data_IF_635560437760
#
_entry.id   IF_635560437760
#
_cell.length_a   1.000
_cell.length_b   1.000
_cell.length_c   1.000
_cell.angle_alpha   90.00
_cell.angle_beta   90.00
_cell.angle_gamma   90.00
#
_symmetry.space_group_name_H-M   'P 1'
#
loop_
_entity.id
_entity.type
_entity.pdbx_description
1 polymer ?
#
# COMPACT_ATOMS: atom_id res chain seq x y z
N UNK A 1 -44.75 31.11 11.67
CA UNK A 1 -43.16 31.31 11.63
C UNK A 1 -43.13 30.23 11.65
N UNK A 2 -43.02 30.18 9.65
CA UNK A 2 -42.00 28.76 9.36
C UNK A 2 -40.62 28.92 9.15
N UNK A 3 -39.98 27.76 9.89
CA UNK A 3 -38.59 27.87 10.77
C UNK A 3 -37.43 27.00 9.35
N UNK A 4 -38.19 27.36 7.87
CA UNK A 4 -37.57 25.97 6.92
C UNK A 4 -36.92 27.29 6.31
N UNK A 5 -35.68 27.66 6.79
CA UNK A 5 -34.36 28.21 6.01
C UNK A 5 -34.02 27.08 5.23
N UNK A 6 -33.88 27.14 4.00
CA UNK A 6 -33.07 26.23 3.43
C UNK A 6 -31.67 26.31 3.19
N UNK A 7 -30.99 25.54 4.23
CA UNK A 7 -30.01 25.05 4.61
C UNK A 7 -29.83 24.59 2.91
N UNK A 8 -28.33 25.11 2.19
CA UNK A 8 -27.69 24.70 1.18
C UNK A 8 -27.12 23.53 1.49
N UNK A 9 -27.17 22.37 0.67
CA UNK A 9 -26.52 21.07 1.34
C UNK A 9 -24.82 20.82 0.56
N UNK A 10 -24.73 22.09 0.16
CA UNK A 10 -23.69 22.09 -0.80
C UNK A 10 -21.98 22.07 0.11
N UNK A 11 -22.38 22.84 0.89
CA UNK A 11 -21.34 23.10 2.17
C UNK A 11 -21.06 21.15 3.13
N UNK A 12 -22.54 20.49 3.05
CA UNK A 12 -22.23 19.33 3.91
C UNK A 12 -21.82 18.09 2.77
N UNK A 13 -21.87 18.47 1.05
CA UNK A 13 -21.82 17.39 0.16
C UNK A 13 -20.14 17.68 -0.13
N UNK A 14 -19.61 18.44 0.52
CA UNK A 14 -18.43 18.82 -0.12
C UNK A 14 -17.30 19.17 0.71
N UNK A 15 -17.84 19.42 2.23
CA UNK A 15 -17.02 19.97 3.43
C UNK A 15 -17.01 21.41 3.80
N UNK A 16 -17.61 21.57 4.73
CA UNK A 16 -17.47 23.47 5.33
C UNK A 16 -16.27 23.87 5.00
N UNK A 17 -14.66 23.19 4.54
CA UNK A 17 -13.81 24.01 3.92
C UNK A 17 -13.39 23.43 2.38
N UNK A 18 -13.81 24.43 1.88
CA UNK A 18 -13.09 24.16 0.84
C UNK A 18 -11.60 23.98 0.50
N UNK A 19 -11.04 22.50 1.09
CA UNK A 19 -9.83 22.27 0.82
C UNK A 19 -9.38 22.31 -0.23
N UNK A 20 -8.40 22.77 -1.10
CA UNK A 20 -7.82 22.57 -2.48
C UNK A 20 -7.62 20.80 -2.73
N UNK A 21 -7.63 20.31 -4.20
CA UNK A 21 -7.07 19.28 -4.08
C UNK A 21 -5.58 18.97 -3.70
N UNK A 22 -5.69 17.81 -2.81
CA UNK A 22 -4.49 17.94 -2.83
C UNK A 22 -3.61 16.54 -3.07
N UNK A 23 -2.24 16.73 -3.31
CA UNK A 23 -1.22 15.49 -3.35
C UNK A 23 -0.54 15.40 -2.71
N UNK A 24 0.28 14.03 -2.06
CA UNK A 24 1.42 13.85 -1.55
C UNK A 24 2.40 13.34 -2.14
N UNK A 25 3.32 14.14 -2.20
CA UNK A 25 4.72 14.38 -2.72
C UNK A 25 6.00 13.56 -1.47
N UNK A 26 6.76 12.98 -2.07
CA UNK A 26 7.29 12.19 -1.33
C UNK A 26 8.78 12.15 -1.94
N UNK A 27 10.20 12.70 -1.49
CA UNK A 27 11.58 12.79 -2.11
C UNK A 27 12.60 11.54 -1.35
N UNK A 28 13.20 10.74 -2.68
CA UNK A 28 14.30 9.90 -2.79
C UNK A 28 15.44 10.09 -3.28
N UNK A 29 16.53 10.28 -2.67
CA UNK A 29 17.62 10.27 -3.20
C UNK A 29 17.98 8.96 -3.86
N UNK A 30 17.63 7.99 -4.02
CA UNK A 30 18.39 6.47 -4.59
C UNK A 30 17.15 5.88 -5.90
N UNK A 31 16.45 7.07 -6.64
CA UNK A 31 15.29 6.16 -7.48
C UNK A 31 15.90 5.97 -8.40
N UNK A 32 15.68 4.27 -8.41
CA UNK A 32 16.11 3.75 -9.60
C UNK A 32 15.57 4.28 -11.70
N UNK A 33 16.00 4.46 -12.05
CA UNK A 33 15.72 4.97 -13.68
C UNK A 33 14.42 4.03 -14.08
N UNK A 34 13.17 3.91 -14.22
CA UNK A 34 12.09 3.36 -14.62
C UNK A 34 11.50 2.80 -14.04
N UNK A 35 9.79 3.36 -14.65
CA UNK A 35 8.91 2.77 -13.68
C UNK A 35 8.65 1.57 -12.79
N UNK A 36 8.75 0.05 -14.00
CA UNK A 36 9.31 -1.17 -13.13
C UNK A 36 10.75 -1.34 -12.56
N UNK A 37 11.25 -0.73 -12.37
CA UNK A 37 12.35 -0.61 -11.40
C UNK A 37 12.32 0.26 -9.76
N UNK A 38 11.41 0.77 -10.36
CA UNK A 38 10.98 2.10 -9.08
C UNK A 38 9.29 1.31 -8.71
N UNK A 39 8.97 0.47 -9.02
CA UNK A 39 8.18 -0.54 -8.44
C UNK A 39 8.48 -1.79 -7.81
N UNK A 40 9.51 -2.65 -8.28
CA UNK A 40 9.99 -3.51 -7.75
C UNK A 40 11.03 -2.51 -6.42
N UNK A 41 11.66 -1.84 -6.09
CA UNK A 41 12.10 -0.64 -5.34
C UNK A 41 11.24 -0.72 -4.16
N UNK A 42 9.97 -0.38 -4.18
CA UNK A 42 8.88 0.09 -3.42
C UNK A 42 8.40 -0.97 -3.08
N UNK A 43 8.47 -1.91 -3.49
CA UNK A 43 8.12 -3.36 -2.83
C UNK A 43 9.24 -3.63 -0.95
N UNK A 44 10.51 -3.30 -1.29
CA UNK A 44 11.47 -3.13 -0.38
C UNK A 44 11.59 -1.87 0.74
N UNK A 45 11.14 -1.14 -0.02
CA UNK A 45 11.23 0.55 0.55
C UNK A 45 9.65 1.17 0.38
N UNK A 46 9.02 0.59 0.71
CA UNK A 46 7.37 1.20 0.64
C UNK A 46 7.30 3.19 1.40
N UNK A 47 6.87 3.97 0.81
CA UNK A 47 6.78 5.36 1.17
C UNK A 47 6.21 5.34 2.64
N UNK A 48 6.80 5.85 3.69
CA UNK A 48 5.90 5.92 5.05
C UNK A 48 5.33 7.58 5.43
N UNK A 49 3.99 7.33 5.95
CA UNK A 49 3.39 7.91 6.45
C UNK A 49 3.98 9.97 6.97
N UNK A 50 5.22 9.35 7.30
CA UNK A 50 6.48 10.74 7.85
C UNK A 50 6.86 11.11 6.89
N UNK A 51 6.89 10.51 5.62
CA UNK A 51 7.86 11.00 4.57
C UNK A 51 6.74 11.70 3.33
N UNK A 52 5.69 11.36 3.48
CA UNK A 52 4.69 12.01 2.46
C UNK A 52 4.53 13.75 3.29
N UNK A 53 4.55 14.64 2.42
CA UNK A 53 4.31 15.67 2.56
C UNK A 53 3.03 16.43 1.46
N UNK A 54 1.91 16.72 2.20
CA UNK A 54 0.77 16.93 1.62
C UNK A 54 0.47 18.24 0.99
N UNK A 55 0.72 18.76 -0.36
CA UNK A 55 0.88 19.72 -0.95
C UNK A 55 -0.63 19.89 -2.15
N UNK A 56 -1.55 20.95 -2.03
CA UNK A 56 -2.32 21.08 -3.13
C UNK A 56 -2.02 21.37 -4.57
N UNK A 57 -2.65 20.66 -5.58
CA UNK A 57 -2.62 20.22 -6.60
C UNK A 57 -1.91 20.91 -7.16
N UNK A 58 -2.49 22.22 -7.24
CA UNK A 58 -2.23 23.29 -8.37
C UNK A 58 -0.81 24.04 -8.01
N UNK A 59 -0.02 23.80 -7.02
CA UNK A 59 1.13 24.22 -6.28
C UNK A 59 2.45 23.11 -6.70
N UNK A 60 1.87 21.84 -7.08
CA UNK A 60 3.08 21.00 -7.68
C UNK A 60 3.03 20.80 -9.23
N UNK A 61 1.62 21.05 -9.32
CA UNK A 61 1.76 21.45 -11.01
C UNK A 61 2.57 22.60 -11.33
N UNK A 62 2.43 24.00 -10.84
CA UNK A 62 3.18 25.06 -11.03
C UNK A 62 4.66 24.72 -10.82
N UNK A 63 5.13 24.41 -10.08
CA UNK A 63 6.58 23.70 -9.35
C UNK A 63 7.32 22.92 -10.30
N UNK A 64 6.67 22.07 -11.23
CA UNK A 64 7.19 21.47 -11.94
C UNK A 64 7.18 21.97 -13.25
N UNK A 65 6.61 22.90 -13.51
CA UNK A 65 6.67 24.24 -14.75
C UNK A 65 7.28 24.79 -14.65
N UNK A 66 8.17 24.75 -13.32
CA UNK A 66 9.22 25.79 -12.99
C UNK A 66 8.75 27.34 -12.18
N UNK A 67 6.98 27.39 -12.07
CA UNK A 67 6.02 28.29 -11.45
C UNK A 67 6.10 28.35 -10.00
N UNK A 68 5.85 29.26 -9.61
CA UNK A 68 5.98 29.36 -7.96
C UNK A 68 4.01 29.73 -7.59
N UNK A 69 3.34 29.14 -6.90
CA UNK A 69 2.34 29.73 -6.78
C UNK A 69 2.22 29.69 -5.15
N UNK A 70 1.86 31.29 -4.64
CA UNK A 70 1.96 31.46 -2.84
C UNK A 70 0.44 30.93 -2.32
N UNK A 71 0.69 30.22 -1.41
CA UNK A 71 -0.43 29.69 -0.70
C UNK A 71 -1.00 30.53 0.61
N UNK A 72 -0.17 32.04 0.42
CA UNK A 72 -0.40 32.29 1.82
C UNK A 72 -1.54 33.47 1.66
N UNK A 73 -2.38 33.30 0.83
CA UNK A 73 -3.87 34.25 1.05
C UNK A 73 -4.82 33.98 -0.18
N UNK A 74 -5.18 32.50 -0.05
CA UNK A 74 -6.55 32.84 -1.03
C UNK A 74 -7.38 31.21 -0.72
N UNK A 75 -8.03 31.92 0.73
CA UNK A 75 -9.46 31.15 0.59
C UNK A 75 -10.53 32.31 -0.29
N UNK A 76 -10.36 31.52 -1.21
CA UNK A 76 -11.96 31.95 -2.27
C UNK A 76 -11.77 32.49 -3.17
N UNK A 77 -10.52 32.86 -4.11
CA UNK A 77 -10.74 33.20 -5.36
C UNK A 77 -9.78 32.65 -6.68
N UNK A 78 -10.37 32.40 -7.53
CA UNK A 78 -10.02 31.84 -8.94
C UNK A 78 -8.92 32.36 -9.70
N UNK A 79 -8.45 33.54 -9.62
CA UNK A 79 -7.26 34.15 -9.91
C UNK A 79 -5.81 34.10 -9.51
N UNK A 80 -5.70 32.75 -10.28
CA UNK A 80 -4.25 32.43 -10.81
C UNK A 80 -2.83 33.27 -10.65
N UNK A 81 -2.25 33.60 -9.50
CA UNK A 81 -0.96 34.38 -9.50
C UNK A 81 0.01 33.53 -9.04
N UNK A 82 0.27 32.98 -10.64
CA UNK A 82 1.52 32.10 -10.88
C UNK A 82 2.73 33.05 -11.16
N UNK A 83 3.57 33.25 -10.42
CA UNK A 83 5.09 34.26 -10.68
C UNK A 83 6.35 33.51 -11.35
N UNK A 84 7.11 33.42 -12.28
CA UNK A 84 8.00 32.87 -12.78
C UNK A 84 9.06 33.13 -11.58
N UNK A 85 9.15 32.12 -10.75
CA UNK A 85 10.61 32.08 -10.19
C UNK A 85 11.26 30.89 -10.19
N UNK A 86 12.07 31.18 -11.01
CA UNK A 86 13.52 29.87 -11.21
C UNK A 86 13.32 28.34 -10.49
N UNK A 87 13.15 27.71 -10.58
CA UNK A 87 13.01 26.31 -9.76
C UNK A 87 13.33 25.39 -10.04
N UNK A 88 12.89 24.64 -11.58
CA UNK A 88 13.10 23.38 -12.32
C UNK A 88 13.47 23.58 -13.87
N UNK A 89 12.97 24.55 -14.23
CA UNK A 89 12.87 24.65 -16.00
C UNK A 89 13.82 24.24 -16.54
N UNK A 90 14.48 23.36 -16.84
CA UNK A 90 15.32 22.84 -18.11
C UNK A 90 15.47 21.65 -17.15
N UNK A 91 15.54 21.24 -15.88
CA UNK A 91 15.84 19.81 -15.27
C UNK A 91 14.95 18.59 -16.20
N UNK A 92 15.78 17.38 -16.51
CA UNK A 92 15.19 16.48 -17.12
C UNK A 92 15.25 15.29 -15.55
N UNK A 93 13.81 15.69 -14.57
CA UNK A 93 14.07 14.58 -13.83
C UNK A 93 12.51 13.77 -13.79
N UNK A 94 12.64 12.70 -13.40
CA UNK A 94 11.51 11.77 -13.56
C UNK A 94 11.17 11.55 -12.61
N UNK A 95 9.58 11.85 -12.85
CA UNK A 95 8.89 11.87 -11.74
C UNK A 95 7.96 10.42 -11.86
N UNK A 96 7.76 9.89 -10.83
CA UNK A 96 6.90 8.52 -10.38
C UNK A 96 5.46 8.88 -9.46
N UNK A 97 4.47 8.07 -10.34
CA UNK A 97 3.00 8.12 -9.75
C UNK A 97 3.09 6.98 -9.19
N UNK A 98 2.26 6.93 -7.69
CA UNK A 98 1.94 5.87 -6.81
C UNK A 98 -0.20 5.68 -7.18
N UNK A 99 0.09 4.77 -8.16
CA UNK A 99 -1.65 4.52 -8.28
C UNK A 99 -1.36 3.08 -7.70
N UNK A 100 -2.72 2.73 -7.28
CA UNK A 100 -3.01 1.90 -6.68
C UNK A 100 -3.01 0.50 -6.85
N UNK A 101 -2.01 -0.12 -7.76
CA UNK A 101 -1.81 -0.75 -8.47
C UNK A 101 -0.03 -0.76 -9.66
N UNK A 102 0.37 0.09 -10.03
CA UNK A 102 1.04 0.72 -10.79
C UNK A 102 1.52 1.40 -10.45
N UNK A 103 3.00 1.78 -10.86
CA UNK A 103 3.93 2.33 -10.67
C UNK A 103 4.17 3.61 -12.03
N UNK A 104 3.59 4.54 -12.58
CA UNK A 104 3.90 5.63 -13.72
C UNK A 104 4.80 6.60 -13.87
N UNK A 105 5.69 6.37 -14.47
CA UNK A 105 6.67 7.44 -15.10
C UNK A 105 6.41 8.49 -15.51
N UNK A 106 6.22 10.14 -14.90
CA UNK A 106 5.43 11.20 -15.08
C UNK A 106 6.58 12.18 -15.51
N UNK A 107 6.75 12.37 -16.63
CA UNK A 107 7.47 13.68 -16.82
C UNK A 107 7.23 15.14 -16.19
N UNK A 108 8.12 15.81 -16.32
CA UNK A 108 7.70 16.80 -14.95
C UNK A 108 6.91 18.26 -16.09
N UNK A 109 6.93 18.17 -17.27
CA UNK A 109 5.86 18.79 -18.15
C UNK A 109 4.85 18.07 -18.50
N UNK A 110 4.03 17.04 -18.20
CA UNK A 110 2.53 16.29 -18.44
C UNK A 110 1.90 16.76 -19.36
N UNK A 111 2.21 16.52 -20.48
CA UNK A 111 1.18 16.53 -21.44
C UNK A 111 -0.29 16.96 -20.97
N UNK A 112 -1.19 17.90 -21.43
CA UNK A 112 -2.54 17.90 -21.37
C UNK A 112 -3.37 16.55 -21.06
N UNK A 113 -2.84 15.31 -21.76
CA UNK A 113 -3.38 14.31 -21.34
C UNK A 113 -3.57 13.29 -20.22
N UNK A 114 -1.87 13.89 -19.64
CA UNK A 114 -1.28 12.88 -18.35
C UNK A 114 -1.92 13.44 -17.29
N UNK A 115 -2.85 13.72 -16.78
CA UNK A 115 -3.34 14.35 -15.58
C UNK A 115 -2.95 13.91 -14.12
N UNK A 116 -2.35 14.66 -13.09
CA UNK A 116 -2.12 14.40 -11.66
C UNK A 116 -3.79 14.50 -11.38
N UNK A 117 -4.06 13.84 -10.43
CA UNK A 117 -4.97 13.53 -9.49
C UNK A 117 -5.12 13.78 -8.49
N UNK A 118 -5.87 14.47 -7.85
CA UNK A 118 -6.42 14.74 -6.59
C UNK A 118 -6.20 13.13 -5.18
N UNK A 119 -5.47 13.11 -4.23
CA UNK A 119 -4.95 11.85 -4.24
C UNK A 119 -3.93 11.21 -4.39
N UNK A 120 -3.12 11.43 -5.61
CA UNK A 120 -1.82 10.84 -6.09
C UNK A 120 -0.58 11.14 -5.02
N UNK A 121 -0.33 10.18 -4.82
CA UNK A 121 1.30 10.08 -4.45
C UNK A 121 2.35 10.14 -5.19
N UNK A 122 3.26 11.03 -5.23
CA UNK A 122 4.25 11.37 -6.23
C UNK A 122 5.61 11.20 -5.28
N UNK A 123 6.41 10.79 -6.18
CA UNK A 123 7.36 9.90 -5.59
C UNK A 123 8.90 10.64 -6.35
N UNK A 124 9.30 11.75 -5.92
CA UNK A 124 10.34 12.80 -6.76
C UNK A 124 12.02 12.46 -6.00
N UNK A 125 12.59 12.53 -7.02
CA UNK A 125 14.00 12.77 -6.72
C UNK A 125 14.55 14.16 -5.97
N UNK A 126 15.04 13.53 -4.55
CA UNK A 126 16.05 14.63 -4.11
C UNK A 126 16.55 15.52 -4.10
N UNK A 127 17.12 15.56 -4.93
CA UNK A 127 18.05 16.62 -5.89
C UNK A 127 16.93 17.24 -6.56
N UNK A 128 15.87 17.26 -6.93
CA UNK A 128 14.78 18.31 -7.13
C UNK A 128 14.46 19.76 -6.45
N UNK A 129 14.60 19.52 -5.37
CA UNK A 129 14.57 20.76 -4.72
C UNK A 129 12.71 20.60 -3.80
N UNK A 130 12.58 21.96 -4.26
CA UNK A 130 11.16 22.45 -3.58
C UNK A 130 10.71 22.56 -1.79
N UNK A 131 11.68 21.93 -1.07
CA UNK A 131 11.38 21.85 0.10
C UNK A 131 13.14 22.67 0.64
N UNK A 132 13.08 23.10 1.64
CA UNK A 132 13.78 23.86 2.24
C UNK A 132 13.47 24.46 3.80
N UNK A 133 14.74 24.00 4.44
CA UNK A 133 13.66 23.75 5.95
C UNK A 133 12.98 23.32 6.84
N UNK A 134 12.54 22.10 6.09
CA UNK A 134 11.05 21.37 6.55
C UNK A 134 9.92 22.18 6.54
N UNK A 135 10.04 23.42 4.76
CA UNK A 135 9.00 23.71 4.75
C UNK A 135 8.92 23.83 3.04
N UNK A 136 7.33 24.04 2.56
CA UNK A 136 7.38 24.16 0.99
C UNK A 136 8.27 25.17 0.28
N UNK A 137 9.10 24.95 -0.16
CA UNK A 137 9.92 26.16 -1.24
C UNK A 137 9.99 25.83 -2.43
N UNK A 138 9.02 26.26 -3.20
CA UNK A 138 8.89 25.73 -4.84
C UNK A 138 9.90 26.68 -5.87
N UNK A 139 11.25 26.99 -5.18
CA UNK A 139 12.36 28.03 -5.64
C UNK A 139 13.69 27.64 -5.06
N UNK A 140 13.41 26.55 -4.01
CA UNK A 140 14.55 25.57 -3.07
C UNK A 140 15.25 24.61 -4.48
N UNK A 141 16.26 24.72 -4.79
CA UNK A 141 17.12 23.88 -6.00
C UNK A 141 17.93 23.04 -4.96
N UNK A 142 18.20 22.88 -3.89
CA UNK A 142 19.06 22.42 -2.63
C UNK A 142 18.34 20.90 -2.32
N UNK A 143 19.17 20.12 -2.65
CA UNK A 143 18.83 18.81 -2.11
C UNK A 143 17.91 18.47 -0.83
N UNK A 144 16.67 17.78 -1.43
CA UNK A 144 15.81 17.76 -0.04
C UNK A 144 16.41 16.33 0.56
N UNK A 145 16.84 16.38 1.82
CA UNK A 145 17.04 15.14 2.77
C UNK A 145 15.93 14.12 2.58
N UNK A 146 16.83 13.16 2.01
CA UNK A 146 15.93 11.62 2.15
C UNK A 146 15.22 10.72 3.77
N UNK A 147 14.32 11.46 3.80
CA UNK A 147 14.08 10.27 4.99
C UNK A 147 13.00 9.28 5.49
N UNK A 148 13.31 8.44 4.35
CA UNK A 148 12.47 7.10 4.33
C UNK A 148 12.28 6.29 5.80
N UNK A 149 13.86 6.15 6.22
CA UNK A 149 14.28 5.17 6.99
C UNK A 149 13.62 6.02 8.22
N UNK A 150 13.22 7.25 8.43
CA UNK A 150 12.71 7.43 9.65
C UNK A 150 10.68 7.19 9.72
N UNK A 151 10.68 6.13 10.13
CA UNK A 151 9.36 5.70 10.47
C UNK A 151 8.88 5.51 11.69
N UNK A 152 7.41 5.31 11.79
CA UNK A 152 6.67 5.35 13.41
C UNK A 152 7.75 4.51 14.56
N UNK A 153 7.61 3.79 15.49
CA UNK A 153 8.20 3.18 16.94
C UNK A 153 8.96 2.57 16.24
N UNK A 154 9.16 1.49 15.40
CA UNK A 154 10.55 0.80 14.68
C UNK A 154 10.87 1.28 13.44
N UNK A 155 12.25 1.84 12.91
CA UNK A 155 12.23 1.98 11.32
C UNK A 155 12.57 0.32 10.70
N UNK A 156 11.59 0.23 9.57
CA UNK A 156 11.48 -0.66 9.06
C UNK A 156 12.62 -1.49 8.24
N UNK A 157 13.26 -0.49 7.33
CA UNK A 157 14.26 -1.40 6.45
C UNK A 157 15.80 -0.32 6.53
N UNK A 158 16.38 -0.54 5.72
CA UNK A 158 17.85 0.33 5.72
C UNK A 158 18.27 0.30 4.37
N UNK A 159 18.27 1.35 3.73
CA UNK A 159 19.00 1.02 2.22
C UNK A 159 20.55 1.63 2.22
N UNK A 160 21.22 0.53 1.74
CA UNK A 160 22.32 0.72 1.68
C UNK A 160 23.24 1.21 0.05
N UNK A 161 23.03 2.55 -0.26
CA UNK A 161 23.45 2.76 -1.74
C UNK A 161 23.88 3.97 -0.90
N UNK A 162 25.08 4.63 -2.00
CA UNK A 162 25.92 5.74 -1.41
C UNK A 162 25.09 6.84 -1.23
N UNK A 163 24.55 7.42 -2.29
CA UNK A 163 23.89 8.69 -1.91
C UNK A 163 22.77 8.64 -0.28
N UNK A 164 22.83 7.25 -0.03
CA UNK A 164 21.87 7.73 1.30
C UNK A 164 22.91 7.56 2.23
N UNK A 165 23.80 6.05 2.12
CA UNK A 165 25.11 6.09 3.02
C UNK A 165 25.63 7.50 3.76
N UNK A 166 26.13 8.36 2.94
CA UNK A 166 27.17 9.77 2.58
C UNK A 166 26.17 10.79 3.45
N UNK A 167 24.83 10.04 3.65
CA UNK A 167 23.39 11.11 4.76
C UNK A 167 23.93 10.41 6.10
N UNK A 168 23.97 8.78 6.46
CA UNK A 168 24.21 7.97 7.18
C UNK A 168 25.41 7.80 8.19
N UNK A 169 26.33 8.04 7.63
CA UNK A 169 27.85 7.73 8.09
C UNK A 169 28.90 9.06 8.28
N UNK A 170 29.30 9.31 9.14
CA UNK A 170 30.64 10.06 9.45
C UNK A 170 31.64 9.73 8.12
N UNK A 171 32.46 10.74 7.34
CA UNK A 171 33.43 10.28 6.70
C UNK A 171 34.91 10.35 7.68
N UNK A 172 35.55 9.43 7.40
CA UNK A 172 36.95 8.94 8.07
C UNK A 172 37.47 10.44 8.92
N UNK A 173 38.37 10.19 9.10
CA UNK A 173 38.82 11.58 9.73
C UNK A 173 40.38 11.54 8.36
N UNK A 174 40.06 12.30 7.56
CA UNK A 174 41.06 12.61 6.52
C UNK A 174 40.88 12.17 5.12
N UNK A 175 40.13 11.37 5.28
CA UNK A 175 39.20 10.60 3.46
C UNK A 175 38.21 11.24 3.19
N UNK A 176 38.34 11.61 1.93
CA UNK A 176 36.88 11.92 0.90
C UNK A 176 35.98 11.26 0.45
N UNK A 177 35.19 11.06 -0.08
CA UNK A 177 33.78 10.26 -0.60
C UNK A 177 34.90 9.07 -1.03
N UNK A 178 35.78 9.06 -1.43
CA UNK A 178 36.57 7.46 -2.18
C UNK A 178 36.43 6.34 -1.34
N UNK A 179 36.36 6.70 -0.01
CA UNK A 179 36.26 5.37 1.09
C UNK A 179 34.66 4.66 1.10
N UNK A 180 33.74 5.19 0.93
CA UNK A 180 32.52 4.84 1.01
C UNK A 180 32.10 4.19 -0.69
N UNK A 181 32.58 4.41 -1.65
CA UNK A 181 32.79 3.49 -3.04
C UNK A 181 33.69 2.19 -2.89
N UNK A 182 34.92 2.56 -2.07
CA UNK A 182 35.07 1.10 -2.03
C UNK A 182 34.99 0.39 -0.61
N UNK A 183 33.85 0.82 0.08
CA UNK A 183 33.56 -0.50 0.92
C UNK A 183 32.11 -1.00 0.47
N UNK A 184 31.62 0.08 -0.44
CA UNK A 184 30.27 -0.33 -1.14
C UNK A 184 30.84 -1.14 -2.59
N UNK A 185 32.07 -0.95 -3.23
CA UNK A 185 32.84 -2.16 -3.75
C UNK A 185 33.04 -3.52 -3.12
N UNK A 186 33.47 -3.34 -2.33
CA UNK A 186 34.20 -4.82 -1.37
C UNK A 186 32.05 -5.50 -1.28
N UNK A 187 31.43 -4.78 -0.39
CA UNK A 187 30.01 -4.77 0.02
C UNK A 187 29.18 -5.81 -1.26
N UNK A 188 29.30 -5.19 -2.59
CA UNK A 188 28.91 -5.82 -3.95
C UNK A 188 29.60 -6.74 -4.25
N UNK A 189 30.68 -7.15 -4.09
CA UNK A 189 31.73 -7.93 -4.65
C UNK A 189 31.30 -9.58 -3.66
N UNK A 190 31.21 -9.08 -2.39
CA UNK A 190 30.85 -10.07 -1.50
C UNK A 190 28.98 -10.61 -1.36
N UNK A 191 28.34 -9.98 -2.13
CA UNK A 191 26.93 -9.93 -2.41
C UNK A 191 27.31 -10.92 -3.37
N UNK A 192 27.52 -10.35 -4.40
CA UNK A 192 27.80 -11.54 -6.07
C UNK A 192 28.23 -12.83 -5.49
N UNK A 193 29.19 -12.87 -4.83
CA UNK A 193 29.61 -13.98 -4.76
C UNK A 193 29.15 -14.69 -3.86
N UNK A 194 27.96 -14.43 -2.77
CA UNK A 194 27.53 -15.14 -2.09
C UNK A 194 26.29 -16.24 -2.87
N UNK A 195 26.66 -17.71 -2.92
CA UNK A 195 25.27 -18.70 -3.21
C UNK A 195 23.92 -19.07 -2.23
N UNK A 196 23.85 -18.41 -0.80
CA UNK A 196 23.18 -18.69 -0.35
C UNK A 196 22.42 -17.35 0.27
N UNK A 197 21.18 -16.67 0.72
CA UNK A 197 20.81 -15.75 1.86
C UNK A 197 21.36 -15.60 3.01
N UNK A 198 21.79 -16.79 3.43
CA UNK A 198 22.83 -16.75 4.54
C UNK A 198 23.99 -16.12 4.93
N UNK A 199 24.38 -16.20 3.58
CA UNK A 199 26.28 -15.90 3.29
C UNK A 199 26.00 -14.45 2.53
N UNK A 200 24.72 -14.06 2.06
CA UNK A 200 24.41 -12.29 1.91
C UNK A 200 24.58 -11.72 3.06
N UNK A 201 23.94 -12.29 3.89
CA UNK A 201 23.49 -11.80 5.27
C UNK A 201 24.62 -11.78 6.42
N UNK A 202 25.62 -12.45 6.04
CA UNK A 202 26.73 -12.52 6.16
C UNK A 202 27.79 -11.41 6.50
N UNK A 203 27.74 -11.49 4.52
CA UNK A 203 28.43 -10.23 4.22
C UNK A 203 27.91 -9.20 4.54
N UNK A 204 26.72 -8.70 4.73
CA UNK A 204 25.65 -7.31 4.94
C UNK A 204 26.25 -7.16 6.72
N UNK A 205 26.36 -7.84 7.49
CA UNK A 205 26.76 -8.33 8.62
C UNK A 205 27.95 -7.89 9.33
N UNK A 206 29.06 -7.91 8.12
CA UNK A 206 30.10 -7.79 8.51
C UNK A 206 30.62 -5.77 7.97
N UNK A 207 29.93 -5.93 7.10
CA UNK A 207 29.42 -4.40 6.60
C UNK A 207 28.59 -3.52 7.71
N UNK A 208 28.09 -4.08 8.37
CA UNK A 208 27.17 -3.06 9.28
C UNK A 208 28.17 -2.93 10.76
N UNK A 209 28.91 -3.87 11.09
CA UNK A 209 29.60 -4.23 12.19
C UNK A 209 30.82 -3.49 11.85
N UNK A 210 31.55 -3.43 10.97
CA UNK A 210 32.77 -2.76 11.23
C UNK A 210 32.45 -1.50 10.87
N UNK A 211 31.57 -0.88 10.71
CA UNK A 211 30.95 0.58 10.26
C UNK A 211 30.14 1.24 11.15
N UNK A 212 29.55 0.13 12.41
CA UNK A 212 28.70 0.58 13.42
C UNK A 212 29.22 2.41 13.95
N UNK A 213 30.26 2.16 14.46
CA UNK A 213 30.60 3.48 15.07
C UNK A 213 30.89 4.99 14.24
N UNK A 214 30.78 4.69 12.56
CA UNK A 214 30.89 5.90 11.79
C UNK A 214 29.16 6.19 11.64
N UNK A 215 27.89 4.89 12.07
CA UNK A 215 26.68 5.70 11.73
C UNK A 215 26.56 7.08 12.65
N UNK A 216 26.17 8.11 12.08
CA UNK A 216 25.65 9.38 12.94
C UNK A 216 24.40 9.14 13.66
N UNK A 217 24.57 9.39 14.90
CA UNK A 217 23.94 9.05 16.33
C UNK A 217 21.87 9.08 15.89
N UNK A 218 21.45 9.70 15.19
CA UNK A 218 20.58 9.38 14.67
C UNK A 218 20.02 7.98 13.85
N UNK A 219 20.85 7.20 13.39
CA UNK A 219 20.60 6.15 12.26
C UNK A 219 21.52 4.77 13.11
N UNK A 220 22.19 5.03 14.37
CA UNK A 220 22.71 4.25 15.38
C UNK A 220 21.61 3.17 15.89
N UNK A 221 20.08 3.87 16.11
CA UNK A 221 19.20 2.77 16.54
C UNK A 221 18.43 1.56 15.75
N UNK A 222 18.84 2.06 14.46
CA UNK A 222 18.23 1.26 13.30
C UNK A 222 19.47 0.16 12.58
N UNK A 223 20.48 0.51 13.30
CA UNK A 223 21.75 -0.24 12.74
C UNK A 223 21.63 -1.39 14.01
N UNK A 224 21.41 -1.29 15.12
CA UNK A 224 21.41 -2.03 16.17
C UNK A 224 20.47 -2.69 16.06
N UNK A 225 18.99 -1.83 15.32
CA UNK A 225 17.68 -2.90 15.75
C UNK A 225 18.37 -4.54 14.29
N UNK A 226 18.90 -4.10 13.13
CA UNK A 226 19.45 -4.89 12.35
C UNK A 226 20.64 -5.99 12.89
N UNK A 227 21.35 -5.18 13.49
CA UNK A 227 22.19 -6.32 14.34
C UNK A 227 21.34 -7.25 15.09
N UNK A 228 20.63 -7.08 16.03
CA UNK A 228 20.11 -7.75 16.79
C UNK A 228 18.86 -8.55 16.08
N UNK A 229 18.11 -8.23 14.96
CA UNK A 229 16.80 -9.10 14.87
C UNK A 229 16.67 -9.67 13.93
N UNK A 230 17.67 -9.55 13.24
CA UNK A 230 17.90 -10.32 12.00
C UNK A 230 17.28 -9.43 10.70
N UNK A 231 17.95 -9.36 9.41
CA UNK A 231 17.14 -8.84 8.54
C UNK A 231 16.78 -9.83 7.12
N UNK A 232 16.14 -9.14 5.79
CA UNK A 232 16.31 -9.71 4.69
C UNK A 232 17.17 -9.03 3.78
N UNK A 233 17.97 -9.27 3.28
CA UNK A 233 18.78 -8.68 1.90
C UNK A 233 17.80 -8.58 0.90
N UNK A 234 17.53 -7.43 -0.27
CA UNK A 234 16.55 -7.43 -1.13
C UNK A 234 17.85 -6.12 -2.15
N UNK A 235 17.59 -6.72 -3.44
CA UNK A 235 17.17 -7.81 -3.82
C UNK A 235 17.87 -9.11 -3.98
N UNK A 236 17.14 -10.12 -3.58
CA UNK A 236 17.68 -11.51 -4.14
C UNK A 236 17.01 -12.66 -4.80
N UNK A 237 17.42 -13.64 -6.07
CA UNK A 237 18.69 -13.16 -6.64
C UNK A 237 18.59 -12.42 -7.68
N UNK A 238 19.89 -11.93 -7.97
CA UNK A 238 20.23 -11.73 -9.70
C UNK A 238 19.91 -11.95 -10.91
N UNK A 239 18.27 -12.65 -11.53
CA UNK A 239 18.02 -13.17 -12.85
C UNK A 239 17.81 -11.92 -13.43
N UNK A 240 17.59 -11.04 -13.25
CA UNK A 240 17.13 -10.22 -14.40
C UNK A 240 17.82 -8.55 -14.74
N UNK A 241 18.98 -8.81 -14.51
CA UNK A 241 19.93 -7.79 -15.15
C UNK A 241 19.82 -6.19 -14.66
N UNK A 242 18.88 -5.86 -13.55
CA UNK A 242 18.75 -4.59 -13.18
C UNK A 242 19.10 -4.36 -11.80
N UNK A 243 20.20 -3.56 -12.24
CA UNK A 243 21.02 -3.57 -10.96
C UNK A 243 20.81 -1.66 -10.24
N UNK A 244 19.53 -2.34 -9.03
CA UNK A 244 19.32 -1.02 -8.00
C UNK A 244 20.67 -1.18 -7.68
N UNK A 245 21.61 0.57 -7.52
CA UNK A 245 22.98 0.77 -7.43
C UNK A 245 23.13 0.48 -5.83
N UNK A 246 22.53 -0.18 -5.20
CA UNK A 246 22.95 -0.60 -3.78
C UNK A 246 21.94 -1.88 -3.16
N UNK A 247 21.86 -2.15 -1.78
CA UNK A 247 21.14 -3.06 -1.28
C UNK A 247 19.64 -2.42 -0.25
N UNK A 248 18.62 -3.24 0.00
CA UNK A 248 18.01 -2.66 0.85
C UNK A 248 18.00 -3.85 1.88
N UNK A 249 18.05 -3.75 3.39
CA UNK A 249 18.23 -4.15 4.67
C UNK A 249 16.54 -4.07 5.22
N UNK A 250 15.77 -5.55 4.92
CA UNK A 250 14.26 -5.50 6.25
C UNK A 250 14.65 -5.76 7.01
N UNK A 251 14.24 -5.24 8.31
CA UNK A 251 13.87 -5.93 9.78
C UNK A 251 12.78 -7.09 9.66
N UNK A 252 13.00 -8.22 10.48
CA UNK A 252 11.85 -9.27 10.41
C UNK A 252 10.98 -9.01 11.71
N UNK A 253 9.81 -8.63 11.96
CA UNK A 253 8.82 -9.51 10.79
C UNK A 253 7.50 -8.33 10.58
N UNK A 254 7.44 -7.56 9.57
CA UNK A 254 6.29 -7.16 9.00
C UNK A 254 6.37 -6.45 7.55
N UNK A 255 5.79 -6.85 6.67
CA UNK A 255 5.88 -5.91 5.73
C UNK A 255 4.70 -5.23 5.71
N UNK A 256 4.52 -3.88 5.39
CA UNK A 256 3.34 -2.25 6.34
C UNK A 256 2.10 -3.26 5.35
N UNK A 257 2.77 -3.79 3.91
CA UNK A 257 1.81 -3.96 2.70
C UNK A 257 1.02 -5.38 3.19
N UNK A 258 1.82 -5.99 3.70
CA UNK A 258 1.28 -7.65 3.94
C UNK A 258 1.49 -7.91 5.19
N UNK A 259 0.50 -8.12 6.33
CA UNK A 259 0.61 -8.31 7.63
C UNK A 259 1.53 -9.71 7.62
N UNK A 260 1.41 -9.79 9.31
CA UNK A 260 2.31 -10.82 9.83
C UNK A 260 2.27 -11.79 9.41
N UNK A 261 3.78 -12.03 8.74
CA UNK A 261 4.81 -13.05 8.06
C UNK A 261 4.63 -14.38 8.16
N UNK A 262 3.64 -15.03 9.23
CA UNK A 262 3.58 -16.47 9.05
C UNK A 262 2.00 -16.78 8.29
N UNK A 263 1.61 -18.25 7.95
CA UNK A 263 0.95 -18.43 7.06
C UNK A 263 -0.43 -18.88 8.43
N UNK A 264 -1.71 -18.51 8.02
CA UNK A 264 -3.15 -18.62 8.67
C UNK A 264 -4.22 -19.07 8.43
N UNK A 265 -4.92 -20.07 8.95
CA UNK A 265 -6.07 -20.41 8.57
C UNK A 265 -7.48 -20.21 8.18
N UNK A 266 -8.12 -20.03 7.25
CA UNK A 266 -9.41 -19.35 6.71
C UNK A 266 -10.19 -19.22 8.16
N UNK A 267 -10.29 -20.78 8.54
CA UNK A 267 -11.33 -20.64 9.65
C UNK A 267 -10.79 -19.59 11.19
N UNK A 268 -9.36 -19.67 11.04
CA UNK A 268 -9.45 -18.83 12.30
C UNK A 268 -9.28 -17.31 12.21
N UNK A 269 -8.44 -17.03 10.99
CA UNK A 269 -8.78 -15.49 10.78
C UNK A 269 -10.35 -15.22 10.40
N UNK A 270 -11.25 -15.67 9.98
CA UNK A 270 -13.05 -15.74 9.89
C UNK A 270 -13.20 -15.48 11.82
N UNK A 271 -12.78 -16.33 12.23
CA UNK A 271 -13.36 -16.12 13.80
C UNK A 271 -12.93 -14.87 14.42
N UNK A 272 -12.01 -14.70 14.42
CA UNK A 272 -10.81 -13.40 15.09
C UNK A 272 -11.51 -12.46 14.20
N UNK A 273 -11.97 -12.29 13.36
CA UNK A 273 -12.83 -10.77 12.50
C UNK A 273 -14.20 -10.89 12.65
N UNK A 274 -15.18 -12.30 13.15
CA UNK A 274 -16.64 -12.16 13.46
C UNK A 274 -16.15 -11.93 15.22
N UNK A 275 -15.21 -12.21 15.83
CA UNK A 275 -14.90 -11.57 17.55
C UNK A 275 -15.36 -10.19 17.61
N UNK A 276 -14.08 -9.27 16.48
CA UNK A 276 -13.86 -7.72 16.36
C UNK A 276 -15.18 -7.09 16.63
N UNK A 277 -15.76 -7.98 15.04
CA UNK A 277 -17.30 -7.51 14.84
C UNK A 277 -18.04 -7.38 16.03
N UNK A 278 -18.14 -8.55 16.82
CA UNK A 278 -19.07 -8.55 17.41
C UNK A 278 -18.70 -7.77 18.90
N UNK A 279 -17.60 -7.32 19.29
CA UNK A 279 -17.00 -6.28 20.21
C UNK A 279 -17.02 -4.94 19.76
N UNK A 280 -17.15 -4.68 18.72
CA UNK A 280 -17.30 -3.06 18.06
C UNK A 280 -19.10 -3.49 18.55
N UNK A 281 -19.59 -3.82 17.64
CA UNK A 281 -21.19 -4.05 18.16
C UNK A 281 -21.78 -3.81 19.13
N UNK A 282 -21.03 -4.72 20.20
CA UNK A 282 -21.22 -4.10 21.34
C UNK A 282 -21.11 -2.90 22.34
N UNK A 283 -19.37 -2.73 22.31
CA UNK A 283 -19.36 -1.52 22.60
C UNK A 283 -20.17 -0.40 22.14
N UNK A 284 -20.53 -0.30 20.64
CA UNK A 284 -21.23 1.04 20.28
C UNK A 284 -22.70 0.42 20.03
N UNK A 285 -23.49 -0.27 21.33
CA UNK A 285 -25.07 -0.29 21.33
C UNK A 285 -25.78 -0.62 20.47
N UNK A 286 -25.14 -1.75 19.10
CA UNK A 286 -25.93 -2.05 17.75
C UNK A 286 -26.89 -3.16 18.24
N UNK A 287 -27.89 -2.40 17.52
CA UNK A 287 -29.12 -3.85 17.89
C UNK A 287 -28.59 -5.27 16.62
N UNK A 288 -29.28 -6.01 17.64
CA UNK A 288 -28.63 -7.61 17.19
C UNK A 288 -28.99 -7.99 15.53
N UNK A 289 -29.93 -7.03 15.22
CA UNK A 289 -30.19 -7.77 13.51
C UNK A 289 -28.94 -7.03 12.99
N UNK A 290 -28.43 -5.91 13.60
CA UNK A 290 -26.88 -5.41 12.41
C UNK A 290 -25.56 -6.17 12.81
N UNK A 291 -25.65 -6.26 14.32
CA UNK A 291 -24.99 -7.06 14.79
C UNK A 291 -24.56 -8.43 14.40
N UNK A 292 -25.85 -9.18 13.88
CA UNK A 292 -26.09 -10.28 13.29
C UNK A 292 -25.82 -10.70 11.73
N UNK A 293 -25.70 -9.42 11.01
CA UNK A 293 -25.33 -9.23 9.40
C UNK A 293 -24.25 -8.72 9.67
N UNK A 294 -23.78 -7.71 10.39
CA UNK A 294 -21.84 -7.88 10.62
C UNK A 294 -20.91 -9.36 10.83
N UNK A 295 -21.42 -9.73 11.44
CA UNK A 295 -20.67 -11.33 12.14
C UNK A 295 -20.88 -12.23 11.02
N UNK A 296 -22.07 -11.63 10.51
CA UNK A 296 -22.11 -13.14 9.26
C UNK A 296 -21.23 -12.77 7.70
N UNK A 297 -21.34 -11.65 7.74
CA UNK A 297 -20.30 -10.93 6.85
C UNK A 297 -18.80 -11.17 7.15
N UNK A 298 -18.72 -11.20 8.40
CA UNK A 298 -17.26 -11.31 8.68
C UNK A 298 -16.68 -12.65 8.98
N UNK A 299 -17.81 -13.69 9.10
CA UNK A 299 -17.30 -15.45 8.85
C UNK A 299 -17.47 -15.86 7.13
N UNK A 300 -17.67 -14.65 6.44
CA UNK A 300 -17.98 -15.10 5.10
C UNK A 300 -16.94 -13.91 4.24
N UNK A 301 -16.22 -13.24 4.26
CA UNK A 301 -15.85 -12.04 3.56
C UNK A 301 -14.36 -12.63 2.77
N UNK A 302 -13.99 -13.83 3.25
CA UNK A 302 -12.97 -14.07 2.97
C UNK A 302 -12.97 -15.60 2.15
N UNK A 303 -14.23 -16.27 2.30
CA UNK A 303 -14.53 -17.65 1.30
C UNK A 303 -14.42 -17.80 -0.25
N UNK A 304 -14.42 -16.71 -0.52
CA UNK A 304 -13.82 -17.16 -2.55
C UNK A 304 -11.95 -17.30 -2.10
N UNK A 305 -11.77 -16.97 -1.37
CA UNK A 305 -9.88 -17.15 -1.33
C UNK A 305 -9.60 -18.93 -1.00
N UNK A 306 -11.03 -19.87 -1.35
CA UNK A 306 -10.95 -21.13 -1.28
C UNK A 306 -11.00 -21.34 -3.07
N UNK A 307 -10.91 -20.62 -3.70
CA UNK A 307 -10.65 -20.97 -5.31
C UNK A 307 -9.54 -21.79 -5.23
N UNK A 308 -9.27 -23.10 -5.75
CA UNK A 308 -8.41 -23.63 -5.84
C UNK A 308 -6.93 -22.99 -6.36
N UNK A 309 -7.13 -22.23 -7.47
CA UNK A 309 -5.75 -21.58 -8.42
C UNK A 309 -5.18 -20.55 -6.99
N UNK A 310 -6.54 -20.20 -5.75
CA UNK A 310 -5.99 -19.11 -5.11
C UNK A 310 -4.97 -20.03 -3.93
N UNK A 311 -5.73 -20.90 -3.53
CA UNK A 311 -4.98 -21.45 -2.63
C UNK A 311 -3.56 -22.47 -3.25
N UNK A 312 -3.42 -22.86 -4.26
CA UNK A 312 -2.21 -23.01 -5.04
C UNK A 312 -0.97 -21.87 -4.87
N UNK A 313 -1.46 -20.83 -5.46
CA UNK A 313 -1.29 -19.51 -5.24
C UNK A 313 -0.67 -19.09 -4.12
N UNK A 314 -1.43 -19.29 -2.98
CA UNK A 314 -0.94 -19.17 -1.76
C UNK A 314 0.02 -20.23 -1.36
N UNK A 315 0.06 -21.66 -1.44
CA UNK A 315 1.32 -22.38 -0.85
C UNK A 315 2.27 -22.48 -2.20
N UNK A 316 2.17 -21.95 -3.13
CA UNK A 316 3.44 -21.62 -3.69
C UNK A 316 3.92 -20.56 -3.07
N UNK A 317 3.09 -19.40 -2.89
CA UNK A 317 4.39 -18.63 -1.98
C UNK A 317 4.30 -18.29 -0.79
N UNK A 318 4.15 -19.27 -0.06
CA UNK A 318 4.31 -19.78 1.15
C UNK A 318 5.91 -20.10 1.53
N UNK A 319 6.66 -19.48 2.18
CA UNK A 319 7.67 -19.76 1.96
C UNK A 319 8.30 -21.67 2.88
N UNK A 320 9.50 -22.13 3.02
CA UNK A 320 9.87 -23.24 3.75
C UNK A 320 8.29 -23.77 4.60
N UNK A 321 7.54 -24.70 4.34
CA UNK A 321 7.12 -25.84 4.80
C UNK A 321 5.27 -25.43 5.19
N UNK A 322 4.99 -24.78 4.88
CA UNK A 322 3.14 -24.77 5.17
C UNK A 322 2.99 -26.00 5.93
N UNK A 323 2.27 -25.63 7.39
CA UNK A 323 1.89 -27.10 8.36
C UNK A 323 0.23 -26.88 6.90
N UNK A 324 0.52 -28.79 6.42
CA UNK A 324 -1.04 -28.77 5.42
C UNK A 324 -2.11 -28.64 6.00
N UNK A 325 -2.28 -29.18 7.81
CA UNK A 325 -3.37 -28.72 8.50
C UNK A 325 -4.05 -27.44 8.43
N UNK A 326 -2.99 -26.53 8.34
CA UNK A 326 -3.74 -24.94 8.36
C UNK A 326 -4.38 -24.77 6.96
N UNK A 327 -4.98 -25.23 5.92
CA UNK A 327 -5.78 -25.75 4.84
C UNK A 327 -6.70 -25.49 5.66
N UNK A 328 -8.03 -24.50 4.41
CA UNK A 328 -7.84 -23.39 3.35
C UNK A 328 -7.29 -22.43 4.36
N UNK A 329 -6.19 -21.79 3.34
CA UNK A 329 -5.54 -20.79 4.01
C UNK A 329 -6.27 -19.32 3.74
N UNK A 330 -6.24 -18.44 5.06
CA UNK A 330 -6.52 -16.79 4.60
C UNK A 330 -5.17 -16.16 3.96
N UNK A 331 -3.95 -16.82 4.76
CA UNK A 331 -3.07 -15.70 4.40
C UNK A 331 -1.33 -16.82 4.05
N UNK A 332 -0.69 -16.40 3.29
CA UNK A 332 0.22 -17.69 3.10
C UNK A 332 1.64 -16.98 3.73
N UNK A 333 1.44 -15.75 4.34
CA UNK A 333 3.06 -15.21 5.17
C UNK A 333 4.02 -15.19 4.07
N UNK A 334 3.59 -14.91 2.73
CA UNK A 334 4.75 -14.80 1.82
C UNK A 334 5.84 -13.69 2.26
N UNK A 335 7.26 -13.91 1.48
CA UNK A 335 7.74 -12.84 1.87
C UNK A 335 8.41 -12.57 0.42
N UNK A 336 8.07 -13.30 -0.81
CA UNK A 336 8.32 -13.17 -2.16
C UNK A 336 7.69 -11.77 -2.68
N UNK A 337 8.56 -11.27 -3.89
CA UNK A 337 8.31 -10.09 -4.36
C UNK A 337 7.23 -9.93 -5.32
N UNK A 338 6.54 -8.98 -5.94
CA UNK A 338 5.42 -8.89 -6.39
C UNK A 338 5.39 -9.60 -7.90
N UNK A 339 7.38 -9.40 -8.70
CA UNK A 339 6.92 -10.36 -9.73
C UNK A 339 7.40 -11.40 -9.61
N UNK A 340 7.94 -11.96 -8.14
CA UNK A 340 7.59 -13.75 -7.82
C UNK A 340 6.27 -14.04 -7.28
N UNK A 341 5.49 -13.52 -7.03
CA UNK A 341 4.18 -13.44 -6.42
C UNK A 341 3.05 -13.32 -8.06
N UNK A 342 3.18 -12.77 -9.17
CA UNK A 342 2.13 -12.58 -10.30
C UNK A 342 3.02 -14.08 -11.10
N UNK A 343 4.41 -14.51 -10.93
CA UNK A 343 4.93 -15.17 -11.74
C UNK A 343 4.04 -16.53 -11.48
N UNK A 344 4.48 -16.54 -9.68
CA UNK A 344 3.50 -17.80 -9.20
C UNK A 344 1.92 -17.93 -9.46
N UNK A 345 1.13 -16.70 -9.46
CA UNK A 345 -0.17 -16.59 -9.84
C UNK A 345 -0.22 -17.17 -11.07
N UNK A 346 0.24 -16.81 -12.20
CA UNK A 346 0.38 -16.92 -13.66
C UNK A 346 0.50 -18.69 -13.10
N UNK A 347 1.13 -19.13 -12.78
CA UNK A 347 1.87 -20.87 -12.45
C UNK A 347 0.48 -21.11 -11.71
N UNK A 348 -0.11 -20.40 -10.63
CA UNK A 348 -0.98 -21.32 -10.15
C UNK A 348 -2.43 -21.14 -11.01
N UNK A 349 -2.18 -20.38 -12.44
CA UNK A 349 -3.91 -20.30 -13.45
C UNK A 349 -4.75 -18.98 -12.20
N UNK A 350 -4.70 -18.52 -11.53
CA UNK A 350 -5.22 -17.54 -10.91
C UNK A 350 -5.32 -16.13 -11.49
N UNK A 351 -6.74 -15.40 -11.93
CA UNK A 351 -6.62 -14.82 -13.06
C UNK A 351 -6.07 -13.36 -12.46
N UNK A 352 -5.82 -12.37 -13.51
CA UNK A 352 -4.98 -10.85 -12.90
C UNK A 352 -6.15 -10.24 -12.41
N UNK A 353 -6.29 -9.64 -11.68
CA UNK A 353 -7.18 -8.56 -11.11
C UNK A 353 -8.32 -9.60 -10.30
N UNK A 354 -8.32 -10.77 -10.19
CA UNK A 354 -9.46 -11.34 -9.66
C UNK A 354 -9.46 -11.01 -8.08
N UNK A 355 -10.83 -11.12 -7.55
CA UNK A 355 -10.84 -10.28 -6.47
C UNK A 355 -12.21 -11.42 -5.78
N UNK A 356 -11.50 -11.80 -4.38
CA UNK A 356 -12.30 -12.91 -3.81
C UNK A 356 -13.49 -12.90 -3.33
N UNK A 357 -12.87 -11.37 -2.71
CA UNK A 357 -14.36 -10.83 -1.92
C UNK A 357 -15.75 -10.99 -2.91
N UNK A 358 -15.85 -11.04 -4.41
CA UNK A 358 -16.77 -10.35 -5.19
C UNK A 358 -16.92 -11.80 -5.43
N UNK A 359 -16.39 -12.80 -5.66
CA UNK A 359 -17.01 -14.16 -5.62
C UNK A 359 -17.37 -14.53 -4.66
N UNK A 360 -17.06 -14.26 -3.28
CA UNK A 360 -17.62 -14.53 -1.92
C UNK A 360 -19.44 -14.10 -1.95
N UNK A 361 -18.95 -12.61 -2.39
CA UNK A 361 -20.44 -11.43 -2.08
C UNK A 361 -21.45 -12.12 -3.58
N UNK A 362 -21.42 -12.21 -4.42
CA UNK A 362 -22.41 -12.89 -5.60
C UNK A 362 -23.18 -13.67 -4.88
N UNK A 363 -23.22 -15.02 -4.27
CA UNK A 363 -24.36 -15.83 -4.10
C UNK A 363 -25.06 -15.18 -2.88
N UNK A 364 -24.64 -14.25 -2.02
CA UNK A 364 -25.10 -13.90 -0.76
C UNK A 364 -26.64 -12.92 -1.35
N UNK A 365 -26.43 -12.00 -2.81
CA UNK A 365 -27.17 -10.69 -3.22
C UNK A 365 -28.51 -11.10 -3.73
N UNK A 366 -28.96 -12.12 -3.49
CA UNK A 366 -31.03 -12.31 -3.82
C UNK A 366 -30.98 -12.87 -2.52
N UNK A 367 -30.79 -13.25 -1.27
CA UNK A 367 -30.84 -13.43 0.07
C UNK A 367 -30.29 -12.69 1.36
N UNK A 368 -29.25 -12.16 1.17
CA UNK A 368 -28.66 -10.98 2.28
C UNK A 368 -28.12 -10.07 1.45
N UNK A 369 -29.02 -9.23 0.85
CA UNK A 369 -28.86 -7.85 0.35
C UNK A 369 -27.08 -7.25 1.19
N UNK A 370 -27.74 -6.52 2.41
CA UNK A 370 -26.49 -6.04 3.27
C UNK A 370 -25.52 -7.21 3.43
N UNK A 371 -25.30 -8.43 3.48
CA UNK A 371 -23.95 -8.98 3.64
C UNK A 371 -23.23 -8.96 2.12
N UNK A 372 -23.75 -9.23 1.41
CA UNK A 372 -23.28 -9.24 -0.49
C UNK A 372 -22.62 -8.24 -0.43
N UNK A 373 -23.01 -6.62 0.48
CA UNK A 373 -22.59 -5.73 -0.26
C UNK A 373 -21.40 -5.35 0.75
N UNK A 374 -21.48 -5.46 1.91
CA UNK A 374 -20.46 -5.21 3.11
C UNK A 374 -18.95 -6.77 2.72
N UNK A 375 -19.74 -7.58 2.11
CA UNK A 375 -18.78 -8.81 2.38
C UNK A 375 -17.95 -8.01 0.56
N UNK A 376 -18.59 -7.47 -0.31
CA UNK A 376 -17.88 -7.24 -1.81
C UNK A 376 -16.99 -5.79 -1.49
N UNK A 377 -17.12 -5.35 -0.62
CA UNK A 377 -17.07 -3.53 -0.45
C UNK A 377 -15.60 -4.35 0.78
N UNK A 378 -15.63 -5.17 1.65
CA UNK A 378 -14.35 -5.05 2.65
C UNK A 378 -12.89 -4.92 1.88
N UNK A 379 -12.74 -5.16 0.85
CA UNK A 379 -11.32 -4.04 0.50
C UNK A 379 -11.59 -2.34 -0.11
N UNK A 380 -12.86 -2.24 -0.41
CA UNK A 380 -13.33 -0.60 -0.79
C UNK A 380 -13.23 -0.50 -1.98
N UNK A 381 -13.09 -1.95 -2.78
CA UNK A 381 -13.25 -2.07 -4.80
C UNK A 381 -14.58 -2.59 -4.91
N UNK A 382 -15.81 -2.57 -4.28
CA UNK A 382 -17.21 -2.90 -4.42
C UNK A 382 -18.35 -2.07 -4.71
N UNK A 383 -17.68 -0.44 -4.79
CA UNK A 383 -18.45 0.47 -4.88
C UNK A 383 -18.77 1.46 -6.63
N UNK A 384 -19.75 1.56 -6.43
CA UNK A 384 -20.93 1.26 -6.93
C UNK A 384 -21.48 -0.06 -7.38
N UNK A 385 -20.44 -0.24 -8.19
CA UNK A 385 -19.83 -1.33 -9.35
C UNK A 385 -18.72 -1.79 -8.88
N UNK A 386 -18.24 -3.17 -8.95
CA UNK A 386 -17.19 -3.57 -8.90
C UNK A 386 -16.53 -4.05 -10.29
N UNK A 387 -15.27 -3.86 -10.55
CA UNK A 387 -14.33 -4.50 -11.32
C UNK A 387 -14.73 -5.68 -11.98
N UNK A 388 -14.86 -5.63 -13.76
CA UNK A 388 -15.32 -6.99 -14.08
C UNK A 388 -14.35 -8.13 -13.80
N UNK A 389 -14.64 -8.96 -13.61
CA UNK A 389 -13.45 -10.35 -13.71
C UNK A 389 -12.95 -10.74 -14.85
N UNK A 390 -11.87 -11.01 -15.34
CA UNK A 390 -11.24 -11.32 -16.93
C UNK A 390 -11.44 -12.91 -16.49
N UNK A 391 -12.08 -13.50 -15.98
CA UNK A 391 -12.02 -15.20 -16.32
C UNK A 391 -13.12 -15.10 -16.99
N UNK A 392 -13.06 -16.56 -17.95
CA UNK A 392 -14.63 -16.85 -18.71
C UNK A 392 -15.45 -17.36 -17.28
N UNK A 393 -17.02 -17.19 -18.02
CA UNK A 393 -17.70 -17.97 -17.02
C UNK A 393 -17.63 -19.34 -16.80
N UNK A 394 -18.04 -20.07 -15.84
CA UNK A 394 -17.95 -21.66 -15.67
C UNK A 394 -17.52 -22.08 -14.58
N UNK A 395 -15.86 -21.54 -14.54
CA UNK A 395 -15.59 -21.96 -13.34
C UNK A 395 -15.71 -21.57 -11.60
N UNK A 396 -16.42 -22.65 -11.26
CA UNK A 396 -16.87 -22.82 -10.12
C UNK A 396 -16.10 -22.70 -9.07
N UNK A 397 -16.08 -22.11 -7.44
CA UNK A 397 -15.37 -21.78 -6.50
C UNK A 397 -16.35 -22.16 -5.38
N UNK A 398 -15.43 -23.38 -4.85
CA UNK A 398 -16.19 -23.88 -3.55
C UNK A 398 -16.53 -22.47 -2.22
N UNK A 399 -17.40 -22.19 -1.82
CA UNK A 399 -17.46 -21.54 -0.44
C UNK A 399 -18.22 -22.24 0.87
N UNK A 400 -17.11 -23.26 1.40
CA UNK A 400 -17.86 -23.85 2.23
C UNK A 400 -16.87 -23.02 3.99
N UNK A 401 -17.71 -22.90 4.78
CA UNK A 401 -17.67 -22.43 6.14
C UNK A 401 -18.10 -23.21 6.81
N UNK A 402 -17.47 -24.31 7.47
CA UNK A 402 -18.32 -25.61 8.35
C UNK A 402 -18.08 -24.67 9.78
N UNK A 403 -17.15 -23.57 10.20
CA UNK A 403 -16.74 -22.71 11.58
C UNK A 403 -18.26 -21.58 11.28
N UNK A 404 -19.27 -21.85 10.27
CA UNK A 404 -20.53 -20.78 10.46
C UNK A 404 -21.56 -21.39 10.50
N UNK A 405 -21.91 -21.11 11.74
CA UNK A 405 -23.39 -21.69 12.45
C UNK A 405 -24.41 -21.35 11.50
N UNK A 406 -24.07 -21.22 10.22
CA UNK A 406 -24.87 -20.58 8.66
C UNK A 406 -24.30 -21.24 7.75
N UNK A 407 -24.72 -22.46 6.72
CA UNK A 407 -24.02 -22.99 5.75
C UNK A 407 -23.78 -21.97 4.76
N UNK A 408 -24.68 -21.17 4.60
CA UNK A 408 -24.76 -20.39 3.22
C UNK A 408 -24.89 -20.71 1.88
N UNK A 409 -24.60 -20.06 0.77
CA UNK A 409 -24.32 -20.73 -0.01
C UNK A 409 -23.37 -21.50 -0.51
N UNK A 410 -23.49 -22.81 -1.14
CA UNK A 410 -21.94 -23.50 -1.24
C UNK A 410 -20.45 -23.28 -2.37
N UNK A 411 -21.50 -22.48 -3.29
CA UNK A 411 -20.82 -21.91 -4.46
C UNK A 411 -20.42 -20.84 -5.01
N UNK A 412 -19.85 -20.16 -5.67
CA UNK A 412 -19.31 -18.80 -6.04
C UNK A 412 -19.03 -19.49 -7.59
N UNK A 413 -18.59 -18.38 -8.59
CA UNK A 413 -18.45 -18.25 -10.06
C UNK A 413 -16.84 -17.08 -9.86
N UNK A 414 -16.13 -17.78 -10.52
CA UNK A 414 -15.03 -16.68 -10.40
C UNK A 414 -15.63 -15.46 -11.47
N UNK A 415 -16.05 -15.90 -12.55
CA UNK A 415 -16.76 -14.65 -13.21
C UNK A 415 -17.84 -14.40 -12.83
N UNK A 416 -17.84 -13.57 -11.55
CA UNK A 416 -18.95 -13.26 -10.66
C UNK A 416 -19.83 -12.20 -11.13
N UNK A 417 -19.90 -11.62 -12.13
CA UNK A 417 -20.81 -10.77 -13.11
C UNK A 417 -21.70 -9.78 -12.23
N UNK A 418 -21.11 -9.14 -11.09
CA UNK A 418 -21.10 -8.32 -10.22
C UNK A 418 -21.18 -6.52 -10.83
N UNK A 419 -20.90 -6.78 -11.65
CA UNK A 419 -20.30 -5.56 -12.55
C UNK A 419 -21.61 -4.84 -13.58
N UNK A 420 -22.43 -6.74 -14.04
CA UNK A 420 -23.48 -6.52 -15.23
C UNK A 420 -24.97 -5.72 -14.26
N UNK A 421 -25.13 -4.65 -15.19
CA UNK A 421 -26.12 -3.80 -14.52
C UNK A 421 -27.25 -4.77 -14.13
N UNK A 422 -27.84 -5.38 -14.95
CA UNK A 422 -28.31 -7.18 -14.91
C UNK A 422 -28.52 -8.01 -13.67
N UNK A 423 -27.40 -7.89 -12.75
CA UNK A 423 -26.95 -8.36 -11.25
C UNK A 423 -27.94 -8.26 -10.43
N UNK A 424 -28.54 -7.26 -10.41
CA UNK A 424 -29.29 -6.75 -9.37
C UNK A 424 -28.14 -5.80 -7.64
N UNK A 425 -26.96 -6.02 -8.51
CA UNK A 425 -25.94 -5.48 -7.63
C UNK A 425 -26.18 -3.75 -6.95
N UNK A 426 -26.38 -2.94 -8.14
CA UNK A 426 -26.42 -1.51 -7.99
C UNK A 426 -28.00 -1.55 -7.88
N UNK A 427 -28.89 -2.05 -7.87
CA UNK A 427 -30.00 -1.73 -7.32
C UNK A 427 -30.30 -2.18 -5.97
N UNK A 428 -29.39 -3.13 -5.42
CA UNK A 428 -28.81 -3.48 -4.47
C UNK A 428 -28.08 -1.95 -3.27
N UNK A 429 -27.36 -1.83 -3.71
CA UNK A 429 -26.20 -0.55 -3.23
C UNK A 429 -27.74 0.26 -2.89
N UNK A 430 -28.55 0.76 -4.42
CA UNK A 430 -29.38 2.03 -3.83
C UNK A 430 -30.35 1.80 -3.09
N UNK A 431 -30.94 0.10 -2.63
CA UNK A 431 -32.15 0.30 -1.96
C UNK A 431 -31.36 -0.12 -0.58
N UNK A 432 -30.20 0.21 -0.83
CA UNK A 432 -29.28 -0.02 1.08
C UNK A 432 -28.82 1.48 1.34
N UNK A 433 -28.66 2.72 0.09
CA UNK A 433 -28.55 3.87 1.06
C UNK A 433 -30.19 4.60 1.10
N UNK A 434 -30.81 3.89 0.44
CA UNK A 434 -32.23 4.61 0.85
C UNK A 434 -32.80 4.32 2.17
N UNK A 435 -32.42 3.20 3.07
CA UNK A 435 -32.68 1.90 4.15
C UNK A 435 -31.99 2.64 4.99
N UNK A 436 -30.16 2.86 4.72
CA UNK A 436 -29.00 3.06 6.20
C UNK A 436 -28.82 4.59 5.93
N UNK A 437 -28.89 5.09 4.82
CA UNK A 437 -27.98 6.18 4.66
C UNK A 437 -26.93 6.17 4.52
N UNK A 438 -26.13 7.00 3.74
CA UNK A 438 -24.66 7.04 2.86
C UNK A 438 -23.93 6.91 4.12
N UNK A 439 -24.46 7.40 5.28
CA UNK A 439 -23.28 7.67 6.68
C UNK A 439 -23.30 6.01 7.48
N UNK A 440 -24.43 5.65 7.28
CA UNK A 440 -24.89 4.27 8.22
C UNK A 440 -24.16 3.17 7.26
N UNK A 441 -24.32 2.71 5.93
CA UNK A 441 -23.79 2.07 5.10
C UNK A 441 -22.42 1.79 4.97
N UNK A 442 -21.66 3.09 4.98
CA UNK A 442 -20.50 3.97 5.04
C UNK A 442 -19.35 3.01 6.00
N UNK A 443 -20.70 3.36 7.63
CA UNK A 443 -20.00 3.21 8.75
C UNK A 443 -20.29 1.42 9.11
N UNK A 444 -21.21 0.78 8.05
CA UNK A 444 -21.11 -0.69 8.56
C UNK A 444 -19.56 -1.04 7.94
N UNK A 445 -19.54 -0.95 6.26
CA UNK A 445 -18.37 -1.35 5.79
C UNK A 445 -17.10 -0.90 6.47
N UNK A 446 -17.07 0.26 7.28
CA UNK A 446 -15.75 0.75 8.15
C UNK A 446 -15.47 0.10 9.13
N UNK A 447 -16.18 -1.17 9.69
CA UNK A 447 -16.44 -1.19 10.82
C UNK A 447 -15.95 -2.97 10.57
N UNK A 448 -16.90 -3.42 8.93
CA UNK A 448 -16.08 -4.57 8.63
C UNK A 448 -14.37 -4.75 8.23
N UNK A 449 -14.32 -3.62 7.88
CA UNK A 449 -12.69 -3.38 7.10
C UNK A 449 -11.58 -3.42 8.60
N UNK A 450 -12.51 -2.68 9.14
CA UNK A 450 -11.01 -2.31 10.66
C UNK A 450 -11.43 -3.48 11.60
N UNK A 451 -12.29 -4.43 11.52
CA UNK A 451 -12.40 -5.59 12.03
C UNK A 451 -10.91 -6.36 11.29
N UNK A 452 -11.50 -6.68 10.36
CA UNK A 452 -10.32 -7.25 9.35
C UNK A 452 -8.90 -6.69 9.49
N UNK A 453 -8.54 -5.66 9.43
CA UNK A 453 -7.22 -5.13 9.40
C UNK A 453 -6.72 -5.41 10.91
N UNK A 454 -7.40 -5.26 12.46
CA UNK A 454 -7.10 -5.57 13.56
C UNK A 454 -6.68 -7.26 13.53
N UNK A 455 -7.91 -8.08 12.84
CA UNK A 455 -7.50 -9.18 12.81
C UNK A 455 -6.08 -9.91 12.41
N UNK A 456 -5.43 -9.09 11.09
CA UNK A 456 -4.96 -8.83 10.79
C UNK A 456 -2.93 -8.66 11.31
N UNK A 457 -3.10 -7.83 12.18
CA UNK A 457 -2.27 -7.63 13.19
C UNK A 457 -1.95 -5.96 12.97
N UNK A 458 -3.18 -5.62 12.48
CA UNK A 458 -2.75 -4.13 12.57
C UNK A 458 -2.68 -3.68 14.29
N UNK A 459 -1.87 -2.92 14.58
CA UNK A 459 -1.78 -2.02 15.79
C UNK A 459 -2.85 -1.51 16.37
N UNK A 460 -3.47 -1.44 18.00
CA UNK A 460 -4.45 -1.20 18.24
C UNK A 460 -4.46 0.15 18.90
#
# INVERSE_FOLDING_TARGET
>A
TDPLLPLDPDPFLHGLERSAPEVEVVWRADLPEGAEAVAVYLEAAPPGPKEAVRLPLYAVRAWFQGLSADFADLEGQEEERVEPKGGVRGRRAKVYRLAAEEVEEIPLDPPAGIRLRPGDTLLVPAELGGLSQGHWDPASTDPVPDVAEWGGEAPRFLRLHPVVLAQALDPPEGEGEDWLQEALGELKRGLQEAETRKEAQGVVLGFLEAHRERFREAWRPLVEALLREGFEVWPWPWEDGRVYGGCILRLRPENPLYGSGRPEALEAHSRKVAERVVDFARRLCLVKKVTHSLRRSALWHDLGKQDPRMQLWMLLSAGEEVDPGLRPLAKSGTRLTGRELTRLREQAGYPAGQRHEHVAARPLLAHYPLEAHLVATHHGRGRPLPAPSQDPPGFQVPLSAPWAEWTGPQKGESAHGLEKLKSGYLENFACLLEKMGPWGLAYGEALLRLADFLASGGEE
#
